data_IF_553135209211
#
_entry.id   IF_553135209211
#
_cell.length_a   1.000
_cell.length_b   1.000
_cell.length_c   1.000
_cell.angle_alpha   90.00
_cell.angle_beta   90.00
_cell.angle_gamma   90.00
#
_symmetry.space_group_name_H-M   'P 1'
#
loop_
_entity.id
_entity.type
_entity.pdbx_description
1 polymer ?
#
# COMPACT_ATOMS: atom_id res chain seq x y z
N UNK A 1 27.98 -4.04 25.02
CA UNK A 1 27.46 -2.55 24.78
C UNK A 1 27.33 -2.88 22.73
N UNK A 2 27.74 -3.95 22.11
CA UNK A 2 26.65 -3.93 20.81
C UNK A 2 25.34 -4.37 20.77
N UNK A 3 24.98 -5.33 21.91
CA UNK A 3 23.32 -5.34 21.51
C UNK A 3 22.36 -4.16 21.24
N UNK A 4 22.90 -2.91 22.04
CA UNK A 4 21.45 -1.68 21.92
C UNK A 4 21.63 -1.17 20.52
N UNK A 5 23.25 -1.61 19.80
CA UNK A 5 23.39 -0.96 18.38
C UNK A 5 22.42 -1.64 17.38
N UNK A 6 22.01 -2.89 17.62
CA UNK A 6 21.71 -3.83 16.60
C UNK A 6 20.49 -3.42 16.13
N UNK A 7 19.74 -3.79 17.77
CA UNK A 7 18.38 -2.95 18.13
C UNK A 7 17.96 -2.13 17.79
N UNK A 8 18.14 -0.40 17.59
CA UNK A 8 18.21 0.34 16.81
C UNK A 8 18.18 0.33 15.27
N UNK A 9 18.90 0.23 14.89
CA UNK A 9 18.84 -0.44 13.55
C UNK A 9 17.73 -1.46 12.65
N UNK A 10 17.65 -2.46 13.74
CA UNK A 10 16.39 -3.06 13.21
C UNK A 10 14.82 -2.25 13.56
N UNK A 11 14.94 -1.87 14.19
CA UNK A 11 13.88 -0.53 14.37
C UNK A 11 13.46 0.17 13.46
N UNK A 12 14.95 0.51 13.01
CA UNK A 12 14.99 1.88 12.14
C UNK A 12 14.72 0.88 11.00
N UNK A 13 15.01 0.26 10.55
CA UNK A 13 14.33 -0.57 9.19
C UNK A 13 13.21 -1.27 8.76
N UNK A 14 12.45 -1.13 10.02
CA UNK A 14 10.77 -1.18 9.98
C UNK A 14 10.24 -0.29 9.75
N UNK A 15 10.93 1.15 10.48
CA UNK A 15 10.37 2.46 10.45
C UNK A 15 10.01 2.51 8.91
N UNK A 16 11.73 2.58 7.95
CA UNK A 16 11.96 3.11 6.60
C UNK A 16 10.57 1.89 5.84
N UNK A 17 10.71 0.44 5.79
CA UNK A 17 9.52 -0.19 5.41
C UNK A 17 8.17 0.11 5.19
N UNK A 18 7.94 0.71 6.58
CA UNK A 18 6.28 0.87 6.62
C UNK A 18 6.12 2.20 6.04
N UNK A 19 7.36 3.16 6.25
CA UNK A 19 7.20 4.98 5.19
C UNK A 19 6.85 4.11 3.87
N UNK A 20 7.74 3.51 3.42
CA UNK A 20 7.78 2.97 2.16
C UNK A 20 6.83 2.54 1.48
N UNK A 21 6.64 1.45 2.65
CA UNK A 21 4.91 1.05 2.28
C UNK A 21 3.37 1.86 2.07
N UNK A 22 3.59 2.85 3.09
CA UNK A 22 2.83 3.90 3.09
C UNK A 22 2.28 4.74 1.90
N UNK A 23 3.51 5.22 1.69
CA UNK A 23 3.79 6.14 0.21
C UNK A 23 3.78 5.52 -1.03
N UNK A 24 4.18 4.04 -1.28
CA UNK A 24 3.31 3.20 -2.19
C UNK A 24 2.17 3.10 -2.20
N UNK A 25 1.51 2.61 -0.97
CA UNK A 25 -0.19 2.62 -1.38
C UNK A 25 -0.85 4.30 -1.81
N UNK A 26 -0.88 5.48 -0.93
CA UNK A 26 -0.82 6.18 -1.09
C UNK A 26 -0.44 6.68 -3.28
N UNK A 27 0.60 6.59 -3.26
CA UNK A 27 0.73 6.61 -5.21
C UNK A 27 -0.23 5.83 -5.51
N UNK A 28 -0.71 4.97 -5.04
CA UNK A 28 -1.46 3.61 -5.69
C UNK A 28 -2.88 4.42 -5.67
N UNK A 29 -3.39 4.54 -4.37
CA UNK A 29 -4.61 5.27 -4.09
C UNK A 29 -5.02 6.54 -5.75
N UNK A 30 -3.29 7.39 -5.14
CA UNK A 30 -4.25 8.60 -6.02
C UNK A 30 -3.88 8.59 -7.96
N UNK A 31 -3.24 7.19 -8.32
CA UNK A 31 -2.72 7.05 -9.78
C UNK A 31 -4.90 6.64 -10.00
N UNK A 32 -5.21 5.38 -9.22
CA UNK A 32 -6.60 4.82 -9.25
C UNK A 32 -7.78 6.27 -9.33
N UNK A 33 -6.99 6.87 -8.16
CA UNK A 33 -8.49 8.42 -7.94
C UNK A 33 -8.15 8.94 -9.49
N UNK A 34 -6.89 9.28 -10.18
CA UNK A 34 -6.82 9.82 -11.58
C UNK A 34 -7.40 9.34 -12.85
N UNK A 35 -7.47 8.31 -12.54
CA UNK A 35 -7.82 7.33 -13.36
C UNK A 35 -9.27 7.62 -13.42
N UNK A 36 -9.90 7.55 -12.50
CA UNK A 36 -11.45 7.45 -11.76
C UNK A 36 -11.91 9.07 -12.11
N UNK A 37 -11.09 9.46 -12.17
CA UNK A 37 -11.61 11.39 -12.37
C UNK A 37 -11.94 11.60 -13.96
N UNK A 38 -11.06 11.08 -14.85
CA UNK A 38 -11.28 11.04 -16.32
C UNK A 38 -12.24 10.15 -16.72
N UNK A 39 -12.79 9.58 -15.78
CA UNK A 39 -14.58 8.51 -16.33
C UNK A 39 -15.60 9.35 -15.78
N UNK A 40 -15.61 10.44 -16.12
CA UNK A 40 -16.53 11.50 -15.65
C UNK A 40 -17.72 11.44 -16.26
N UNK A 41 -18.01 10.13 -16.51
CA UNK A 41 -20.10 10.01 -17.18
C UNK A 41 -20.72 9.11 -16.10
N UNK A 42 -20.36 8.60 -14.83
CA UNK A 42 -21.64 8.24 -14.11
C UNK A 42 -21.21 7.80 -12.92
N UNK A 43 -21.10 9.24 -11.93
CA UNK A 43 -21.47 9.59 -10.92
C UNK A 43 -22.57 8.89 -10.29
N UNK A 44 -22.66 8.02 -9.39
CA UNK A 44 -23.34 8.07 -8.40
C UNK A 44 -23.19 6.81 -7.56
N UNK A 45 -22.42 6.08 -7.46
CA UNK A 45 -21.61 4.58 -6.53
C UNK A 45 -20.41 4.86 -6.67
N UNK A 46 -19.67 6.15 -5.82
CA UNK A 46 -18.58 5.68 -5.29
C UNK A 46 -17.67 4.61 -4.39
N UNK A 47 -18.59 3.89 -3.59
CA UNK A 47 -18.06 2.98 -2.82
C UNK A 47 -18.08 1.50 -4.27
N UNK A 48 -18.73 1.32 -4.50
CA UNK A 48 -19.01 0.52 -5.66
C UNK A 48 -17.97 0.42 -6.62
N UNK A 49 -17.74 1.45 -7.41
CA UNK A 49 -16.87 1.91 -8.15
C UNK A 49 -15.16 1.59 -7.66
N UNK A 50 -15.11 1.87 -5.75
CA UNK A 50 -13.87 1.97 -5.37
C UNK A 50 -13.52 0.39 -5.09
N UNK A 51 -14.93 -0.19 -5.26
CA UNK A 51 -14.48 -1.69 -5.28
C UNK A 51 -14.34 -2.43 -6.66
N UNK A 52 -14.88 -2.09 -7.61
CA UNK A 52 -14.79 -2.25 -9.21
C UNK A 52 -12.87 -2.23 -9.10
N UNK A 53 -12.45 -0.95 -9.01
CA UNK A 53 -11.50 -0.21 -9.15
C UNK A 53 -10.46 -1.34 -8.55
N UNK A 54 -10.52 -1.38 -7.37
CA UNK A 54 -10.12 -2.88 -6.72
C UNK A 54 -9.88 -4.25 -7.45
N UNK A 55 -10.98 -4.66 -7.79
CA UNK A 55 -11.15 -5.82 -9.07
C UNK A 55 -10.72 -5.98 -10.02
N UNK A 56 -10.84 -4.57 -10.71
CA UNK A 56 -9.86 -4.21 -12.12
C UNK A 56 -8.70 -4.35 -11.84
N UNK A 57 -8.36 -3.64 -10.61
CA UNK A 57 -6.56 -3.88 -10.13
C UNK A 57 -6.38 -5.58 -10.12
N UNK A 58 -7.04 -6.42 -9.54
CA UNK A 58 -6.70 -7.23 -9.55
C UNK A 58 -7.34 -8.55 -10.56
N UNK A 59 -7.85 -8.55 -11.48
CA UNK A 59 -8.63 -9.09 -12.46
C UNK A 59 -8.68 -8.59 -13.82
N UNK A 60 -8.37 -7.38 -13.80
CA UNK A 60 -8.28 -6.62 -15.37
C UNK A 60 -6.59 -6.57 -16.44
N UNK A 61 -7.38 -7.08 -17.58
CA UNK A 61 -6.00 -7.37 -18.40
C UNK A 61 -4.66 -6.19 -18.44
N UNK A 62 -3.23 -6.33 -17.82
CA UNK A 62 -2.64 -5.07 -17.30
C UNK A 62 -3.08 -5.00 -15.75
N UNK A 63 -3.85 -5.16 -14.92
CA UNK A 63 -3.58 -4.83 -13.48
C UNK A 63 -2.69 -5.85 -12.57
N UNK A 64 -2.35 -6.57 -12.81
CA UNK A 64 -1.67 -7.83 -12.24
C UNK A 64 -0.52 -7.19 -11.43
N UNK A 65 0.17 -6.31 -12.07
CA UNK A 65 1.14 -5.53 -11.79
C UNK A 65 0.59 -3.93 -10.46
N UNK A 66 -0.14 -3.66 -10.83
CA UNK A 66 -1.01 -2.92 -9.76
C UNK A 66 -1.10 -3.44 -8.53
N UNK A 67 -1.97 -4.74 -8.80
CA UNK A 67 -2.66 -5.38 -7.88
C UNK A 67 -1.69 -6.43 -6.85
N UNK A 68 0.10 -6.62 -7.73
CA UNK A 68 0.85 -7.26 -7.01
C UNK A 68 1.54 -6.39 -5.62
N UNK A 69 1.34 -5.02 -6.52
CA UNK A 69 1.77 -3.45 -5.71
C UNK A 69 1.45 -2.85 -4.63
N UNK A 70 -0.05 -3.21 -4.92
CA UNK A 70 -0.71 -3.01 -3.68
C UNK A 70 -0.32 -4.59 -2.26
N UNK A 71 -0.40 -5.51 -2.57
CA UNK A 71 0.27 -6.78 -1.68
C UNK A 71 1.45 -6.47 -1.12
N UNK A 72 1.73 -6.26 -2.56
CA UNK A 72 3.68 -5.36 -1.68
C UNK A 72 3.87 -4.13 -0.49
N UNK A 73 2.48 -3.50 -1.61
CA UNK A 73 2.90 -1.88 -0.07
C UNK A 73 2.59 -2.30 1.07
N UNK A 74 0.75 -3.43 1.44
CA UNK A 74 0.88 -3.80 2.48
C UNK A 74 1.23 -4.73 2.86
N UNK A 75 2.36 -5.83 2.78
CA UNK A 75 3.00 -6.46 2.92
C UNK A 75 4.03 -5.79 3.86
N UNK A 76 4.59 -4.17 3.36
CA UNK A 76 5.60 -3.99 3.88
C UNK A 76 5.25 -2.87 4.66
N UNK A 77 4.08 -2.62 4.89
CA UNK A 77 3.34 -1.96 6.07
C UNK A 77 3.59 -3.00 7.36
N UNK A 78 2.78 -3.94 7.04
CA UNK A 78 2.54 -4.97 8.44
C UNK A 78 4.17 -5.54 8.47
N UNK A 79 4.82 -5.80 7.81
CA UNK A 79 6.42 -6.62 8.29
C UNK A 79 7.07 -4.92 8.92
N UNK A 80 6.93 -4.05 8.48
CA UNK A 80 7.22 -2.55 9.43
C UNK A 80 6.96 -2.34 10.71
N UNK A 81 5.15 -2.59 10.57
CA UNK A 81 4.94 -2.95 12.03
C UNK A 81 5.08 -3.93 13.38
N UNK A 82 5.37 -5.32 12.55
CA UNK A 82 5.77 -6.16 13.33
C UNK A 82 7.01 -5.84 13.93
N UNK A 83 8.05 -5.52 13.29
CA UNK A 83 9.52 -5.13 13.53
C UNK A 83 9.88 -3.83 14.68
N UNK A 84 8.49 -3.01 14.20
CA UNK A 84 8.36 -2.13 15.49
C UNK A 84 7.96 -2.46 16.96
N UNK A 85 7.28 -3.55 16.70
CA UNK A 85 6.52 -4.47 17.96
C UNK A 85 5.12 -3.84 17.93
N UNK A 86 4.79 -2.72 17.69
CA UNK A 86 3.38 -2.20 17.43
C UNK A 86 1.97 -3.40 18.01
N UNK A 87 2.18 -4.77 17.71
CA UNK A 87 1.90 -5.86 18.12
C UNK A 87 1.81 -6.38 19.26
N UNK A 88 2.51 -5.95 19.68
CA UNK A 88 3.15 -6.62 21.22
C UNK A 88 1.80 -6.49 22.66
#
# INVERSE_FOLDING_TARGET
METKGNFFMVMFGGIILFLIGIVSLISLLVYGYKEFKADESKTSKKAVYLVLGILDTFFGTGGELTGFALILSLAAILIGLVIMGVFH
#
